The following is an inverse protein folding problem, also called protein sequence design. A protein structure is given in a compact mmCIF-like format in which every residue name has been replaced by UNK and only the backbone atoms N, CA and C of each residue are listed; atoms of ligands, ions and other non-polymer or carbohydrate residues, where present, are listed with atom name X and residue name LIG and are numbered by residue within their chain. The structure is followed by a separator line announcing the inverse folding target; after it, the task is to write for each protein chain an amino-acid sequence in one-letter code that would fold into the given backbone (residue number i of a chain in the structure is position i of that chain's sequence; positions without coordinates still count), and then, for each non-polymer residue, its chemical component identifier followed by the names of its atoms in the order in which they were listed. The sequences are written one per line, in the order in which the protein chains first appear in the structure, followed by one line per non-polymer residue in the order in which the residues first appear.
data_IF_343164041591
#
_entry.id   IF_343164041591
#
_cell.length_a   1.000
_cell.length_b   1.000
_cell.length_c   1.000
_cell.angle_alpha   90.00
_cell.angle_beta   90.00
_cell.angle_gamma   90.00
#
_symmetry.space_group_name_H-M   'P 1'
#
loop_
_entity.id
_entity.type
_entity.pdbx_description
1 polymer ?
#
# COMPACT_ATOMS: atom_id res chain seq x y z
N UNK A 1 4.62 28.63 -3.03
CA UNK A 1 4.89 28.17 -2.53
C UNK A 1 5.06 27.04 -1.99
N UNK A 2 4.72 26.25 -1.81
CA UNK A 2 4.71 25.70 -1.26
C UNK A 2 4.33 24.28 -1.95
N UNK A 3 4.12 24.11 -3.15
CA UNK A 3 3.38 23.15 -3.78
C UNK A 3 3.96 21.56 -4.15
N UNK A 4 5.74 22.48 -4.02
CA UNK A 4 6.63 21.24 -4.25
C UNK A 4 6.89 20.76 -2.75
N UNK A 5 6.83 21.97 -1.96
CA UNK A 5 6.57 21.09 0.02
C UNK A 5 5.32 19.73 -0.16
N UNK A 6 4.75 20.86 -0.99
CA UNK A 6 2.58 19.60 -0.50
C UNK A 6 3.37 18.62 -1.36
N UNK A 7 4.19 18.11 -2.36
CA UNK A 7 4.56 16.95 -3.45
C UNK A 7 5.09 16.04 -2.52
N UNK A 8 6.06 16.95 -1.79
CA UNK A 8 7.75 15.71 -0.82
C UNK A 8 6.83 15.29 0.24
N UNK A 9 5.76 16.17 0.73
CA UNK A 9 5.46 15.76 1.86
C UNK A 9 4.65 14.81 1.94
N UNK A 10 3.42 14.45 1.17
CA UNK A 10 2.18 14.08 1.37
C UNK A 10 2.37 13.07 0.10
N UNK A 11 3.31 12.69 0.25
CA UNK A 11 3.38 10.88 -0.79
C UNK A 11 2.99 9.66 0.11
N UNK A 12 1.75 9.22 0.09
CA UNK A 12 1.16 8.25 1.11
C UNK A 12 1.32 6.94 0.89
N UNK A 13 1.80 6.42 1.83
CA UNK A 13 2.85 4.83 1.60
C UNK A 13 2.11 3.70 2.89
N UNK A 14 2.24 2.66 2.73
CA UNK A 14 2.32 1.94 4.09
C UNK A 14 3.72 0.79 3.29
N UNK A 15 3.77 0.60 4.93
CA UNK A 15 4.71 -0.23 5.52
C UNK A 15 4.72 -1.73 5.05
N UNK A 16 5.85 -2.61 4.73
CA UNK A 16 5.70 -3.93 4.22
C UNK A 16 4.83 -5.06 5.69
N UNK A 17 5.07 -4.78 6.83
CA UNK A 17 4.47 -5.16 7.58
C UNK A 17 3.28 -4.97 8.60
N UNK A 18 2.73 -4.03 8.16
CA UNK A 18 1.72 -2.94 8.30
C UNK A 18 0.37 -4.13 7.60
N UNK A 19 -0.36 -4.19 9.06
CA UNK A 19 -1.57 -5.13 8.38
C UNK A 19 -2.52 -4.32 7.37
N UNK A 20 -2.81 -5.30 6.34
CA UNK A 20 -3.90 -4.93 5.29
C UNK A 20 -4.83 -3.73 5.50
N UNK A 21 -5.71 -3.81 6.73
CA UNK A 21 -6.60 -3.08 7.24
C UNK A 21 -5.73 -1.44 7.60
N UNK A 22 -4.48 -1.33 7.62
CA UNK A 22 -4.05 -0.29 7.37
C UNK A 22 -4.07 0.46 5.74
N UNK A 23 -3.60 -0.04 5.22
CA UNK A 23 -3.48 0.14 3.61
C UNK A 23 -5.32 0.31 3.34
N UNK A 24 -6.25 -0.52 3.67
CA UNK A 24 -7.72 -0.29 3.31
C UNK A 24 -7.81 1.28 3.58
N UNK A 25 -7.47 1.69 5.06
CA UNK A 25 -8.28 2.87 5.79
C UNK A 25 -7.38 3.67 4.78
N UNK A 26 -6.08 3.62 4.46
CA UNK A 26 -5.37 4.73 3.50
C UNK A 26 -6.14 5.17 2.37
N UNK A 27 -5.83 4.17 1.90
CA UNK A 27 -6.94 4.30 0.71
C UNK A 27 -8.46 5.08 0.31
N UNK A 28 -8.97 4.75 1.34
CA UNK A 28 -10.12 5.13 2.11
C UNK A 28 -10.35 6.63 2.27
N UNK A 29 -9.36 6.81 3.16
CA UNK A 29 -9.25 8.08 3.76
C UNK A 29 -8.83 9.50 2.69
N UNK A 30 -7.68 8.79 1.59
CA UNK A 30 -7.51 9.89 0.70
C UNK A 30 -8.07 9.20 -0.90
N UNK A 31 -8.75 8.25 -0.95
CA UNK A 31 -9.19 8.18 -1.96
C UNK A 31 -8.25 7.62 -2.99
N UNK A 32 -7.82 6.74 -2.32
CA UNK A 32 -6.57 5.81 -3.19
C UNK A 32 -6.91 4.90 -4.00
N UNK A 33 -6.29 4.56 -4.86
CA UNK A 33 -6.35 3.01 -5.68
C UNK A 33 -5.36 2.44 -5.61
N UNK A 34 -4.28 3.09 -5.33
CA UNK A 34 -3.11 2.52 -5.16
C UNK A 34 -2.04 2.79 -4.20
N UNK A 35 -1.65 2.53 -3.37
CA UNK A 35 -0.63 2.50 -2.75
C UNK A 35 0.80 2.35 -3.02
N UNK A 36 2.04 3.01 -2.84
CA UNK A 36 3.38 2.58 -2.72
C UNK A 36 3.84 1.85 -1.02
N UNK A 37 4.27 0.67 -1.38
CA UNK A 37 4.78 -0.45 -0.44
C UNK A 37 5.93 0.14 0.12
N UNK A 38 6.79 0.31 1.32
CA UNK A 38 7.91 -0.17 1.48
C UNK A 38 8.73 -0.81 2.99
N UNK A 39 9.88 -1.02 2.35
CA UNK A 39 10.32 -1.53 3.81
C UNK A 39 10.40 -0.88 4.65
N UNK A 40 11.37 -1.48 6.07
CA UNK A 40 11.13 -0.99 7.39
C UNK A 40 12.41 0.49 7.17
N UNK A 41 13.48 0.45 6.10
CA UNK A 41 14.18 0.55 5.82
C UNK A 41 14.23 2.48 4.57
N UNK A 42 12.83 1.95 4.35
CA UNK A 42 12.09 3.52 3.79
C UNK A 42 12.13 2.85 2.21
N UNK A 43 12.64 1.96 1.61
CA UNK A 43 12.51 1.77 0.24
C UNK A 43 11.27 0.99 -0.48
N UNK A 44 11.30 1.28 -1.85
CA UNK A 44 10.02 1.12 -2.23
C UNK A 44 10.04 -0.28 -2.93
N UNK A 45 9.46 -1.20 -2.35
CA UNK A 45 9.48 -2.44 -2.79
C UNK A 45 7.91 -3.14 -3.25
N UNK A 46 7.65 -2.37 -3.69
CA UNK A 46 6.09 -3.28 -4.26
C UNK A 46 5.07 -1.64 -4.48
N UNK A 47 3.90 -2.59 -4.79
CA UNK A 47 1.97 -1.33 -4.59
C UNK A 47 1.14 -2.45 -4.26
N UNK A 48 0.44 -1.71 -3.75
CA UNK A 48 -0.79 -2.60 -3.52
C UNK A 48 -2.29 -1.39 -3.65
N UNK A 49 -3.07 -2.61 -4.56
CA UNK A 49 -3.90 -1.77 -5.25
C UNK A 49 -5.38 -2.27 -3.86
N UNK A 50 -6.17 -1.51 -4.35
CA UNK A 50 -7.60 -1.93 -3.89
C UNK A 50 -7.97 -2.96 -4.34
N UNK A 51 -7.75 -3.39 -5.39
CA UNK A 51 -8.41 -4.76 -6.01
C UNK A 51 -7.30 -5.99 -5.33
N UNK A 52 -6.24 -5.35 -5.19
CA UNK A 52 -5.12 -6.41 -4.35
C UNK A 52 -5.72 -6.97 -3.03
N UNK A 53 -6.28 -5.95 -2.53
CA UNK A 53 -7.53 -6.24 -1.27
C UNK A 53 -8.51 -6.99 -0.80
N UNK A 54 -9.32 -6.86 -1.88
CA UNK A 54 -10.36 -7.25 -2.26
C UNK A 54 -9.92 -8.64 -2.78
N UNK A 55 -9.14 -9.09 -3.75
CA UNK A 55 -9.25 -10.53 -4.06
C UNK A 55 -7.96 -11.10 -3.48
N UNK A 56 -7.04 -10.76 -2.89
CA UNK A 56 -6.03 -11.19 -1.78
C UNK A 56 -6.07 -11.49 -0.98
N UNK A 57 -7.11 -10.83 -0.19
CA UNK A 57 -7.36 -10.62 1.29
C UNK A 57 -8.47 -10.85 1.69
N UNK A 58 -9.71 -9.91 1.03
CA UNK A 58 -11.46 -10.15 1.58
C UNK A 58 -11.68 -11.37 0.47
N UNK A 59 -11.65 -11.98 -0.14
CA UNK A 59 -11.94 -12.94 -0.99
C UNK A 59 -11.47 -14.20 -0.72
N UNK A 60 -9.75 -13.88 -0.28
CA UNK A 60 -9.37 -15.45 -0.03
C UNK A 60 -9.43 -15.83 1.49
N UNK A 61 -10.60 -14.67 2.00
CA UNK A 61 -11.24 -15.14 3.54
C UNK A 61 -9.81 -14.66 4.59
N UNK A 62 -8.84 -13.86 4.06
CA UNK A 62 -7.77 -13.54 5.21
C UNK A 62 -8.48 -12.47 5.90
N UNK A 63 -7.76 -12.23 7.18
CA UNK A 63 -8.26 -11.43 8.22
C UNK A 63 -7.04 -9.99 8.29
N UNK A 64 -8.11 -9.00 7.15
CA UNK A 64 -7.07 -8.20 7.09
C UNK A 64 -6.20 -7.27 8.25
N UNK A 65 -6.72 -7.66 9.49
CA UNK A 65 -6.10 -7.09 10.72
C UNK A 65 -5.02 -8.11 11.17
N UNK A 66 -4.79 -8.88 10.33
CA UNK A 66 -3.73 -9.88 11.00
C UNK A 66 -2.70 -10.18 9.84
N UNK A 67 -2.90 -9.88 8.25
CA UNK A 67 -2.29 -10.75 7.55
C UNK A 67 -1.82 -8.77 6.79
N UNK A 68 -0.16 -9.25 6.81
CA UNK A 68 0.37 -7.78 6.45
C UNK A 68 0.82 -7.64 5.31
N UNK A 69 0.83 -6.68 4.56
CA UNK A 69 0.52 -5.92 3.50
C UNK A 69 1.97 -6.37 2.27
N UNK A 70 2.77 -6.86 2.82
CA UNK A 70 4.38 -7.52 1.76
C UNK A 70 3.05 -9.16 1.31
N UNK A 71 1.92 -9.65 1.96
CA UNK A 71 1.68 -11.04 1.43
C UNK A 71 0.45 -10.75 0.64
N UNK A 72 0.44 -9.51 0.01
CA UNK A 72 -1.15 -9.13 -0.83
C UNK A 72 -0.94 -8.37 -1.75
N UNK A 73 0.44 -7.40 -1.65
CA UNK A 73 1.01 -6.58 -2.66
C UNK A 73 1.54 -7.23 -3.79
N UNK A 74 1.63 -6.57 -4.75
CA UNK A 74 2.44 -7.22 -5.95
C UNK A 74 3.57 -6.17 -6.19
N UNK A 75 4.61 -6.73 -6.69
CA UNK A 75 6.22 -6.60 -6.60
C UNK A 75 6.78 -6.85 -8.35
N UNK A 76 5.94 -7.37 -9.04
CA UNK A 76 6.25 -7.31 -11.03
C UNK A 76 6.22 -5.98 -11.47
N UNK A 77 5.33 -5.01 -10.85
CA UNK A 77 5.12 -3.92 -11.31
C UNK A 77 6.66 -2.95 -10.95
N UNK A 78 7.22 -3.43 -10.20
CA UNK A 78 8.74 -2.26 -10.15
C UNK A 78 9.63 -2.73 -10.86
N UNK A 79 9.38 -3.98 -11.25
CA UNK A 79 10.25 -4.95 -12.18
C UNK A 79 9.86 -4.26 -13.68
N UNK A 80 8.94 -3.76 -13.90
CA UNK A 80 9.05 -3.26 -15.20
C UNK A 80 9.77 -1.94 -15.87
N UNK A 81 10.24 -1.51 -15.02
CA UNK A 81 10.94 -0.41 -14.92
C UNK A 81 12.16 -0.29 -15.36
#
# INVERSE_FOLDING_TARGET
MKVKDCMTKHVISVGTQEPVSVAARLMSRYNLGILPVQTPDGRLCGMVTDRDVVLRCVAAGKDAEAVPVREIMSTGVLAVE
#
